data_IF_667917959672
#
_entry.id   IF_667917959672
#
_cell.length_a   1.000
_cell.length_b   1.000
_cell.length_c   1.000
_cell.angle_alpha   90.00
_cell.angle_beta   90.00
_cell.angle_gamma   90.00
#
_symmetry.space_group_name_H-M   'P 1'
#
loop_
_entity.id
_entity.type
_entity.pdbx_description
1 polymer ?
#
# COMPACT_ATOMS: atom_id res chain seq x y z
N UNK A 1 70.08 -18.71 1.65
CA UNK A 1 69.46 -17.43 0.54
C UNK A 1 68.44 -17.26 0.63
N UNK A 2 67.80 -16.28 1.95
CA UNK A 2 67.85 -15.06 1.95
C UNK A 2 66.81 -14.42 0.69
N UNK A 3 65.69 -13.67 1.59
CA UNK A 3 64.86 -12.46 0.79
C UNK A 3 64.76 -12.63 -0.80
N UNK A 4 63.09 -12.80 -0.32
CA UNK A 4 61.67 -11.92 -1.39
C UNK A 4 60.61 -12.57 -0.83
N UNK A 5 60.41 -12.50 0.52
CA UNK A 5 58.89 -12.37 1.15
C UNK A 5 58.60 -11.17 1.68
N UNK A 6 58.52 -9.98 1.04
CA UNK A 6 57.99 -8.58 1.35
C UNK A 6 57.59 -7.41 0.85
N UNK A 7 56.69 -8.04 -0.39
CA UNK A 7 56.43 -7.49 -1.46
C UNK A 7 54.71 -7.53 -1.84
N UNK A 8 53.90 -8.14 -0.98
CA UNK A 8 52.50 -8.53 -1.59
C UNK A 8 51.79 -7.75 -0.18
N UNK A 9 52.20 -7.52 0.58
CA UNK A 9 50.68 -6.59 1.65
C UNK A 9 50.50 -5.30 2.04
N UNK A 10 50.49 -4.99 0.56
CA UNK A 10 50.08 -3.35 0.54
C UNK A 10 48.93 -3.03 -0.75
N UNK A 11 48.66 -3.81 -1.81
CA UNK A 11 47.15 -3.71 -2.25
C UNK A 11 46.24 -4.64 -1.74
N UNK A 12 45.33 -3.93 -0.91
CA UNK A 12 44.06 -4.80 -0.38
C UNK A 12 43.52 -3.72 0.57
N UNK A 13 43.08 -2.66 0.22
CA UNK A 13 43.03 -1.37 1.39
C UNK A 13 42.48 -0.28 0.16
N UNK A 14 41.61 -0.58 -0.85
CA UNK A 14 41.08 0.73 -1.40
C UNK A 14 39.53 0.61 -2.20
N UNK A 15 38.57 0.12 -1.61
CA UNK A 15 37.53 0.23 -2.36
C UNK A 15 36.17 -0.50 -1.32
N UNK A 16 36.47 0.03 -0.50
CA UNK A 16 34.88 0.66 0.30
C UNK A 16 34.93 1.90 0.62
N UNK A 17 34.92 2.84 -0.56
CA UNK A 17 33.97 4.00 -0.97
C UNK A 17 32.47 3.80 -0.58
N UNK A 18 31.55 3.09 0.15
CA UNK A 18 30.24 2.88 0.29
C UNK A 18 29.97 4.01 0.01
N UNK A 19 29.27 4.95 -1.15
CA UNK A 19 28.63 6.01 -1.09
C UNK A 19 27.42 6.05 -0.17
N UNK A 20 27.11 6.76 0.92
CA UNK A 20 26.29 6.83 1.74
C UNK A 20 25.35 8.25 0.95
N UNK A 21 24.53 8.51 -0.05
CA UNK A 21 23.47 9.03 -0.77
C UNK A 21 22.77 9.63 0.37
N UNK A 22 23.05 9.91 1.47
CA UNK A 22 21.76 10.40 2.41
C UNK A 22 21.04 11.67 1.50
N UNK A 23 20.14 11.20 0.92
CA UNK A 23 19.06 11.48 0.04
C UNK A 23 17.63 11.20 1.34
N UNK A 24 17.66 11.82 2.20
CA UNK A 24 16.52 11.18 3.10
C UNK A 24 15.10 12.04 2.53
N UNK A 25 15.10 12.86 1.30
CA UNK A 25 13.57 13.51 0.89
C UNK A 25 13.80 12.83 -1.05
N UNK A 26 14.34 11.70 -1.37
CA UNK A 26 13.70 11.28 -2.37
C UNK A 26 12.85 9.74 -1.99
N UNK A 27 11.82 9.93 -2.37
CA UNK A 27 10.88 8.58 -2.47
C UNK A 27 11.27 8.05 -3.67
N UNK A 28 12.61 6.84 -3.49
CA UNK A 28 12.87 6.14 -4.95
C UNK A 28 12.06 4.82 -4.50
N UNK A 29 11.36 4.04 -3.99
CA UNK A 29 10.44 3.14 -4.07
C UNK A 29 9.55 3.37 -4.84
N UNK A 30 9.65 2.45 -5.50
CA UNK A 30 8.86 2.08 -6.87
C UNK A 30 8.21 0.81 -6.65
N UNK A 31 8.29 0.03 -5.60
CA UNK A 31 8.02 -1.12 -5.14
C UNK A 31 6.43 -0.85 -4.56
N UNK A 32 5.15 -1.75 -4.70
CA UNK A 32 3.98 -1.44 -3.97
C UNK A 32 4.17 -2.13 -2.29
N UNK A 33 3.94 -1.41 -1.48
CA UNK A 33 4.11 -1.91 -0.42
C UNK A 33 3.08 -2.74 0.14
N UNK A 34 2.78 -4.00 0.76
CA UNK A 34 1.92 -4.43 1.32
C UNK A 34 1.25 -5.12 2.80
N UNK A 35 0.68 -4.74 3.24
CA UNK A 35 0.13 -5.07 4.67
C UNK A 35 -1.06 -5.96 4.62
N UNK A 36 -0.76 -7.01 5.39
CA UNK A 36 -1.84 -8.23 5.63
C UNK A 36 -2.31 -7.56 7.37
N UNK A 37 -3.43 -7.39 7.43
CA UNK A 37 -4.42 -7.42 8.56
C UNK A 37 -5.12 -8.34 8.88
N UNK A 38 -4.99 -9.25 9.60
CA UNK A 38 -5.40 -10.94 10.00
C UNK A 38 -6.73 -10.17 11.53
N UNK A 39 -7.79 -11.31 11.48
CA UNK A 39 -8.43 -10.77 12.47
C UNK A 39 -9.25 -9.89 12.89
N UNK A 40 -9.41 -9.12 11.94
CA UNK A 40 -10.26 -7.79 12.10
C UNK A 40 -11.59 -8.04 12.83
N UNK A 41 -12.05 -7.67 13.64
CA UNK A 41 -13.27 -7.57 14.47
C UNK A 41 -14.31 -7.07 14.21
N UNK A 42 -15.30 -6.64 13.78
CA UNK A 42 -16.17 -5.07 13.51
C UNK A 42 -17.12 -5.09 14.45
N UNK A 43 -17.22 -4.19 15.61
CA UNK A 43 -18.36 -4.31 16.59
C UNK A 43 -19.48 -4.12 16.03
N UNK A 44 -20.44 -4.15 17.10
CA UNK A 44 -22.32 -3.42 16.30
C UNK A 44 -22.20 -2.57 15.49
N UNK A 45 -21.85 -1.52 15.57
CA UNK A 45 -22.48 -0.37 14.85
C UNK A 45 -21.12 -0.80 13.87
N UNK A 46 -20.43 -1.43 13.25
CA UNK A 46 -19.18 -1.55 11.98
C UNK A 46 -18.22 -1.58 12.23
N UNK A 47 -17.58 -1.13 13.45
CA UNK A 47 -15.97 -0.70 13.87
C UNK A 47 -15.34 -1.39 13.85
N UNK A 48 -14.27 -1.17 12.83
CA UNK A 48 -12.98 -2.65 12.55
C UNK A 48 -11.83 -2.08 13.02
N UNK A 49 -11.49 -0.37 13.85
CA UNK A 49 -10.59 0.21 14.45
C UNK A 49 -9.97 0.42 13.39
N UNK A 50 -8.90 1.81 14.39
CA UNK A 50 -8.25 2.43 13.29
C UNK A 50 -6.41 1.66 13.36
N UNK A 51 -5.75 1.98 12.52
CA UNK A 51 -4.85 1.25 12.26
C UNK A 51 -3.39 2.10 11.66
N UNK A 52 -2.54 1.78 12.51
CA UNK A 52 -1.08 2.99 11.41
C UNK A 52 -0.54 2.11 10.48
N UNK A 53 0.38 2.73 9.11
CA UNK A 53 0.83 2.25 8.72
C UNK A 53 2.41 2.11 9.56
N UNK A 54 2.75 3.06 9.76
CA UNK A 54 4.26 2.69 10.38
C UNK A 54 5.32 3.93 9.73
N UNK A 55 4.60 4.96 9.11
CA UNK A 55 5.58 5.30 8.21
C UNK A 55 4.31 6.27 7.72
N UNK A 56 4.20 7.85 7.22
CA UNK A 56 3.93 8.88 6.73
C UNK A 56 3.84 8.53 5.01
N UNK A 57 2.90 8.40 4.55
CA UNK A 57 2.45 8.04 3.18
C UNK A 57 3.37 9.64 2.44
N UNK A 58 3.52 9.67 0.98
CA UNK A 58 3.84 10.51 0.25
C UNK A 58 2.64 11.02 -0.69
N UNK A 59 2.73 12.73 -0.64
CA UNK A 59 1.40 12.96 -1.67
C UNK A 59 1.50 12.49 -2.89
N UNK A 60 0.45 11.88 -3.18
CA UNK A 60 0.68 10.91 -4.63
C UNK A 60 0.81 9.58 -4.48
N UNK A 61 0.77 8.94 -3.09
CA UNK A 61 0.52 7.54 -2.95
C UNK A 61 -0.66 7.25 -3.04
N UNK A 62 -1.58 6.01 -3.47
CA UNK A 62 -2.34 5.39 -3.56
C UNK A 62 -2.85 4.25 -2.55
N UNK A 63 -3.29 4.45 -1.76
CA UNK A 63 -3.99 3.17 -0.81
C UNK A 63 -4.89 1.95 -1.35
N UNK A 64 -5.27 0.71 -1.50
CA UNK A 64 -5.78 0.05 -2.02
C UNK A 64 -6.21 -0.76 -1.08
N UNK A 65 -7.45 -1.43 -0.53
CA UNK A 65 -7.81 -2.37 0.27
C UNK A 65 -8.39 -3.65 -0.37
N UNK A 66 -8.63 -4.57 0.00
CA UNK A 66 -8.78 -5.77 -0.09
C UNK A 66 -9.35 -6.80 0.79
N UNK A 67 -10.06 -7.59 0.51
CA UNK A 67 -10.54 -8.52 1.58
C UNK A 67 -10.16 -10.04 1.41
N UNK A 68 -10.36 -10.63 1.88
CA UNK A 68 -10.32 -12.23 1.73
C UNK A 68 -11.26 -13.16 1.39
N UNK A 69 -11.67 -13.56 0.43
CA UNK A 69 -13.05 -13.97 0.32
C UNK A 69 -12.99 -15.66 0.24
N UNK A 70 -11.78 -15.76 0.29
CA UNK A 70 -12.22 -17.72 -0.09
C UNK A 70 -10.32 -17.94 -0.56
N UNK A 71 -10.93 -19.27 -0.53
CA UNK A 71 -9.22 -19.98 -1.18
C UNK A 71 -10.00 -21.01 -2.23
N UNK A 72 -9.23 -20.82 -3.23
CA UNK A 72 -8.90 -21.21 -4.68
C UNK A 72 -7.32 -22.26 -5.15
N UNK A 73 -7.38 -23.29 -4.97
CA UNK A 73 -6.62 -24.18 -5.21
C UNK A 73 -5.55 -23.57 -4.27
N UNK A 74 -5.84 -23.89 -2.93
CA UNK A 74 -4.94 -23.42 -2.30
C UNK A 74 -3.92 -21.67 -2.15
N UNK A 75 -4.56 -21.06 -3.19
CA UNK A 75 -4.40 -19.79 -2.82
C UNK A 75 -5.54 -18.97 -2.66
N UNK A 76 -5.69 -17.50 -1.68
CA UNK A 76 -6.52 -16.72 -1.00
C UNK A 76 -6.62 -15.87 -2.08
N UNK A 77 -8.38 -16.37 -2.22
CA UNK A 77 -8.79 -15.19 -3.02
C UNK A 77 -8.94 -13.13 -2.64
N UNK A 78 -8.90 -13.09 -3.05
CA UNK A 78 -8.68 -11.25 -2.47
C UNK A 78 -9.91 -10.88 -3.25
N UNK A 79 -10.48 -10.05 -2.70
CA UNK A 79 -11.67 -8.88 -3.64
C UNK A 79 -11.49 -7.78 -3.18
N UNK A 80 -11.82 -6.98 -3.83
CA UNK A 80 -11.11 -5.23 -3.97
C UNK A 80 -12.68 -4.91 -3.01
N UNK A 81 -12.08 -3.98 -1.57
CA UNK A 81 -13.15 -2.58 -1.16
C UNK A 81 -13.30 -1.70 -1.79
N UNK A 82 -14.55 -1.34 -2.11
CA UNK A 82 -15.75 -1.59 -0.81
C UNK A 82 -16.60 -2.81 -1.76
N UNK A 83 -17.04 -3.63 -0.75
CA UNK A 83 -17.14 -4.59 -1.25
C UNK A 83 -18.79 -4.40 -0.24
N UNK A 84 -19.79 -5.08 -1.44
CA UNK A 84 -21.17 -4.72 -0.58
C UNK A 84 -22.08 -6.22 -0.40
N UNK A 85 -22.29 -7.03 0.52
CA UNK A 85 -23.02 -7.96 0.75
C UNK A 85 -24.47 -8.17 1.19
N UNK A 86 -25.27 -8.57 0.32
CA UNK A 86 -26.48 -8.53 0.69
C UNK A 86 -26.72 -10.00 1.51
N UNK A 87 -27.49 -10.41 2.60
CA UNK A 87 -27.41 -11.36 3.98
C UNK A 87 -29.05 -12.13 4.61
N UNK A 88 -30.04 -11.00 3.52
CA UNK A 88 -31.39 -11.87 3.30
C UNK A 88 -31.42 -12.34 1.86
N UNK A 89 -32.27 -13.29 1.81
CA UNK A 89 -32.75 -13.55 0.36
C UNK A 89 -33.71 -12.36 -0.22
N UNK A 90 -34.24 -11.60 0.29
CA UNK A 90 -35.20 -10.74 0.03
C UNK A 90 -34.46 -9.22 -0.29
N UNK A 91 -32.99 -9.07 -0.23
CA UNK A 91 -32.71 -8.41 -0.13
C UNK A 91 -32.38 -6.90 0.42
N UNK A 92 -33.38 -6.65 1.54
CA UNK A 92 -33.55 -5.88 2.36
C UNK A 92 -32.82 -5.85 3.38
N UNK A 93 -31.68 -6.32 3.72
CA UNK A 93 -30.36 -5.99 4.39
C UNK A 93 -29.49 -6.42 3.92
N UNK A 94 -28.34 -5.14 3.80
CA UNK A 94 -27.21 -5.44 4.05
C UNK A 94 -25.94 -4.59 3.82
N UNK A 95 -24.65 -4.87 4.29
CA UNK A 95 -23.35 -3.60 4.08
C UNK A 95 -22.68 -3.87 3.47
N UNK A 96 -21.40 -2.52 3.49
CA UNK A 96 -20.74 -2.73 2.93
C UNK A 96 -19.14 -2.66 3.58
N UNK A 97 -18.25 -3.77 3.12
CA UNK A 97 -16.69 -3.53 3.53
C UNK A 97 -16.32 -1.91 3.22
N UNK A 98 -15.53 -0.76 4.14
CA UNK A 98 -15.45 0.31 3.55
C UNK A 98 -13.79 0.67 4.15
N UNK A 99 -13.19 1.24 3.45
CA UNK A 99 -11.87 2.02 3.90
C UNK A 99 -11.92 3.03 4.06
N UNK A 100 -11.37 3.65 4.76
CA UNK A 100 -10.51 5.36 4.97
C UNK A 100 -9.51 5.54 5.38
N UNK A 101 -8.50 6.14 4.89
CA UNK A 101 -7.51 6.76 5.06
C UNK A 101 -6.74 7.94 5.47
N UNK A 102 -5.12 8.48 6.47
CA UNK A 102 -4.83 9.43 6.12
C UNK A 102 -3.38 9.06 5.61
N UNK A 103 -2.62 10.27 5.75
CA UNK A 103 -1.17 9.81 5.54
C UNK A 103 -0.39 8.89 6.40
N UNK A 104 -1.04 8.57 8.00
CA UNK A 104 -0.26 7.93 8.71
C UNK A 104 -1.13 6.59 9.18
N UNK A 105 -2.56 6.60 9.14
CA UNK A 105 -3.18 5.42 9.32
C UNK A 105 -4.11 4.96 8.45
N UNK A 106 -4.95 4.40 8.64
CA UNK A 106 -6.42 3.45 7.93
C UNK A 106 -7.74 3.04 8.93
N UNK A 107 -8.75 3.32 8.72
CA UNK A 107 -9.65 2.68 9.28
C UNK A 107 -10.25 1.71 8.15
N UNK A 108 -10.78 0.61 8.75
CA UNK A 108 -11.28 -0.31 8.21
C UNK A 108 -12.90 -0.46 9.01
N UNK A 109 -13.92 -0.14 8.21
CA UNK A 109 -15.54 0.08 9.03
C UNK A 109 -16.45 -0.95 8.29
N UNK A 110 -17.75 -1.02 8.68
CA UNK A 110 -18.69 -1.33 7.78
C UNK A 110 -19.73 -0.50 7.83
N UNK A 111 -19.88 -0.58 6.84
CA UNK A 111 -21.66 0.76 6.69
C UNK A 111 -22.55 0.20 6.11
N UNK A 112 -24.16 0.63 6.23
CA UNK A 112 -25.12 -0.56 6.01
C UNK A 112 -25.89 0.09 6.89
N UNK A 113 -27.01 -0.87 7.03
CA UNK A 113 -28.53 -0.43 6.95
C UNK A 113 -28.44 -1.92 8.54
N UNK A 114 -29.05 -1.58 10.15
CA UNK A 114 -28.98 -2.39 11.05
C UNK A 114 -28.03 -3.09 10.83
N UNK A 115 -26.54 -2.45 11.31
CA UNK A 115 -25.49 -3.45 11.63
C UNK A 115 -24.89 -4.31 12.48
N UNK A 116 -26.15 -4.18 13.78
CA UNK A 116 -26.13 -5.09 14.70
C UNK A 116 -26.67 -6.94 14.69
N UNK A 117 -27.39 -6.53 12.90
CA UNK A 117 -27.83 -8.06 12.71
C UNK A 117 -27.08 -8.82 11.58
N UNK A 118 -25.67 -8.06 11.56
CA UNK A 118 -25.06 -8.64 10.66
C UNK A 118 -24.61 -9.83 11.15
N UNK A 119 -24.21 -10.69 10.45
CA UNK A 119 -24.01 -12.20 10.65
C UNK A 119 -22.60 -12.36 11.49
N UNK A 120 -21.91 -12.82 12.47
CA UNK A 120 -20.72 -13.32 13.17
C UNK A 120 -19.27 -13.70 12.40
N UNK A 121 -19.99 -14.26 11.60
CA UNK A 121 -19.12 -14.76 10.53
C UNK A 121 -18.25 -13.99 9.13
N UNK A 122 -19.52 -12.88 9.09
CA UNK A 122 -19.28 -11.67 8.18
C UNK A 122 -18.16 -10.92 9.09
N UNK A 123 -18.50 -10.35 10.61
CA UNK A 123 -18.41 -9.45 11.17
C UNK A 123 -16.58 -9.88 11.93
N UNK A 124 -16.49 -11.13 12.44
CA UNK A 124 -15.33 -11.38 13.12
C UNK A 124 -14.36 -12.13 12.21
N UNK A 125 -13.14 -11.93 12.46
CA UNK A 125 -11.84 -12.60 12.16
C UNK A 125 -11.92 -12.52 10.54
N UNK A 126 -12.00 -11.46 10.06
CA UNK A 126 -12.06 -10.84 8.81
C UNK A 126 -10.48 -10.74 8.45
N UNK A 127 -10.06 -10.82 7.23
CA UNK A 127 -8.67 -10.56 6.82
C UNK A 127 -8.84 -10.02 5.43
N UNK A 128 -8.28 -8.93 5.79
CA UNK A 128 -7.73 -7.61 4.77
C UNK A 128 -6.53 -7.43 4.32
N UNK A 129 -6.15 -7.04 2.88
CA UNK A 129 -4.74 -6.47 2.65
C UNK A 129 -4.61 -5.73 2.42
N UNK A 130 -4.01 -4.43 2.51
CA UNK A 130 -3.79 -3.00 2.48
C UNK A 130 -2.59 -2.90 1.40
N UNK A 131 -2.60 -2.46 0.22
CA UNK A 131 -1.45 -2.39 -1.34
C UNK A 131 -1.35 -0.63 -0.93
N UNK A 132 -0.38 -0.21 -0.63
CA UNK A 132 0.27 1.03 -1.15
C UNK A 132 0.69 0.92 -2.00
N UNK A 133 0.97 1.72 -3.59
CA UNK A 133 1.03 2.32 -4.46
C UNK A 133 1.98 3.34 -4.64
N UNK A 134 3.68 3.51 -4.57
CA UNK A 134 3.73 4.74 -5.05
C UNK A 134 3.56 5.39 -5.62
N UNK A 135 3.26 6.70 -5.40
CA UNK A 135 3.29 7.67 -6.04
C UNK A 135 4.02 8.59 -7.04
N UNK A 136 4.35 9.02 -7.90
CA UNK A 136 5.12 10.21 -8.52
C UNK A 136 5.32 11.32 -7.38
N UNK A 137 6.68 11.87 -6.91
CA UNK A 137 6.63 12.74 -6.02
C UNK A 137 6.79 14.16 -7.06
N UNK A 138 5.79 15.16 -6.83
CA UNK A 138 5.62 16.11 -7.87
C UNK A 138 6.49 17.08 -7.58
N UNK A 139 7.26 17.30 -6.64
CA UNK A 139 8.88 17.63 -6.59
C UNK A 139 10.08 17.57 -7.00
N UNK A 140 9.72 16.35 -7.96
CA UNK A 140 10.90 15.41 -8.48
C UNK A 140 10.64 15.98 -9.97
N UNK A 141 9.24 15.58 -10.71
CA UNK A 141 8.82 15.80 -12.31
C UNK A 141 9.49 17.17 -12.05
N UNK A 142 9.49 18.36 -11.12
CA UNK A 142 9.80 19.77 -11.59
C UNK A 142 11.63 19.53 -11.44
N UNK A 143 11.82 19.14 -11.16
CA UNK A 143 13.32 18.87 -11.46
C UNK A 143 13.80 18.35 -12.05
N UNK A 144 13.35 17.12 -13.07
CA UNK A 144 13.86 16.56 -14.35
C UNK A 144 13.52 17.11 -15.83
N UNK A 145 12.01 17.95 -15.56
CA UNK A 145 11.42 18.31 -16.95
C UNK A 145 11.16 19.37 -16.96
N UNK A 146 12.08 19.90 -17.64
CA UNK A 146 12.13 21.74 -18.20
C UNK A 146 10.51 21.85 -19.46
N UNK A 147 10.35 20.50 -19.46
CA UNK A 147 8.91 20.85 -20.17
C UNK A 147 8.05 20.09 -19.77
N UNK A 148 6.86 21.14 -18.69
CA UNK A 148 5.82 21.41 -18.37
C UNK A 148 4.99 20.79 -19.41
N UNK A 149 4.22 19.55 -19.49
CA UNK A 149 3.47 19.12 -19.58
C UNK A 149 1.86 20.23 -19.51
N UNK A 150 1.53 20.43 -20.65
CA UNK A 150 0.13 20.89 -19.97
C UNK A 150 -0.80 19.83 -20.13
N UNK A 151 -1.59 19.56 -19.25
CA UNK A 151 -2.46 18.56 -19.39
C UNK A 151 -4.16 18.61 -19.34
N UNK A 152 -3.69 19.99 -19.27
CA UNK A 152 -5.45 20.53 -20.07
C UNK A 152 -5.19 20.78 -21.48
N UNK A 153 -3.99 20.70 -22.45
CA UNK A 153 -4.01 20.57 -23.91
C UNK A 153 -4.15 18.97 -24.16
N UNK A 154 -5.15 18.32 -24.58
CA UNK A 154 -5.06 17.08 -24.89
C UNK A 154 -4.42 16.54 -26.18
N UNK A 155 -3.74 17.28 -27.21
CA UNK A 155 -2.94 17.30 -27.89
C UNK A 155 -1.43 17.27 -27.71
N UNK A 156 -1.18 17.69 -26.46
CA UNK A 156 0.13 17.43 -25.92
C UNK A 156 0.24 16.44 -24.99
N UNK A 157 -0.65 16.19 -24.28
CA UNK A 157 -0.53 14.55 -24.11
C UNK A 157 -0.61 13.52 -24.89
N UNK A 158 -1.33 13.34 -25.98
CA UNK A 158 -1.48 12.07 -26.52
C UNK A 158 0.52 12.21 -27.52
N UNK A 159 1.28 13.04 -27.45
CA UNK A 159 2.67 12.75 -28.37
C UNK A 159 3.13 12.28 -27.41
N UNK A 160 2.82 11.85 -26.38
CA UNK A 160 3.79 11.54 -25.77
C UNK A 160 3.86 9.69 -25.65
N UNK A 161 3.09 9.26 -26.11
CA UNK A 161 2.91 8.01 -26.26
C UNK A 161 2.71 7.55 -27.59
#
# INVERSE_FOLDING_TARGET
MKRIITLFAIIGLLAFSGCTTNDDNVDSDTIAEVIDVNNVNFDLNGNGGVRRFGFTLFPGDVVLAYRATGVENGRTVWTQIPETYYYYDDGTQYFTYKFNFTDVDFELYLDGFELNTVPANLRTGQKFRIVIVPGTNPSIINKSVNNKVDYSDYYAVIKRY
#
